data_IF_996002144126
#
_entry.id   IF_996002144126
#
_cell.length_a   1.000
_cell.length_b   1.000
_cell.length_c   1.000
_cell.angle_alpha   90.00
_cell.angle_beta   90.00
_cell.angle_gamma   90.00
#
_symmetry.space_group_name_H-M   'P 1'
#
loop_
_entity.id
_entity.type
_entity.pdbx_description
1 polymer ?
#
# COMPACT_ATOMS: atom_id res chain seq x y z
N UNK A 1 -6.36 17.99 -4.31
CA UNK A 1 -5.45 17.23 -5.03
C UNK A 1 -5.28 15.87 -4.89
N UNK A 2 -4.70 14.73 -5.72
CA UNK A 2 -4.31 13.84 -5.60
C UNK A 2 -2.99 13.71 -5.46
N UNK A 3 -2.10 12.62 -4.95
CA UNK A 3 -0.12 12.50 -4.92
C UNK A 3 -0.05 12.31 -6.30
N UNK A 4 -0.61 11.80 -7.38
CA UNK A 4 -0.17 11.82 -9.10
C UNK A 4 -0.28 13.40 -9.38
N UNK A 5 -0.82 14.15 -9.05
CA UNK A 5 -1.01 15.38 -9.71
C UNK A 5 0.36 16.29 -8.76
N UNK A 6 0.77 16.11 -7.50
CA UNK A 6 1.92 16.27 -7.19
C UNK A 6 3.66 15.89 -7.51
N UNK A 7 3.39 14.50 -8.66
CA UNK A 7 4.91 14.09 -8.41
C UNK A 7 5.30 14.78 -9.28
N UNK A 8 6.32 15.46 -9.55
CA UNK A 8 7.22 16.04 -10.65
C UNK A 8 8.64 15.42 -10.39
N UNK A 9 9.13 14.60 -11.31
CA UNK A 9 10.58 13.08 -11.56
C UNK A 9 11.50 14.83 -12.05
N UNK A 10 12.50 14.86 -11.06
CA UNK A 10 13.39 15.49 -12.16
C UNK A 10 14.18 14.14 -12.12
N UNK A 11 14.80 13.43 -13.37
CA UNK A 11 16.00 12.55 -13.17
C UNK A 11 17.18 12.35 -13.06
N UNK A 12 17.54 14.04 -13.24
CA UNK A 12 18.91 13.96 -13.66
C UNK A 12 19.24 14.36 -11.70
N UNK A 13 18.63 14.79 -10.78
CA UNK A 13 18.79 14.57 -9.40
C UNK A 13 18.73 13.01 -8.58
N UNK A 14 17.55 12.31 -9.51
CA UNK A 14 17.37 11.13 -8.73
C UNK A 14 18.50 10.24 -9.57
N UNK A 15 18.87 10.10 -10.99
CA UNK A 15 20.14 9.55 -10.83
C UNK A 15 21.44 9.65 -9.74
N UNK A 16 21.43 10.78 -9.48
CA UNK A 16 22.68 11.06 -8.53
C UNK A 16 22.33 10.45 -7.39
N UNK A 17 21.13 10.10 -6.79
CA UNK A 17 20.76 9.81 -5.27
C UNK A 17 21.08 8.29 -5.78
N UNK A 18 20.78 7.22 -7.02
CA UNK A 18 20.76 6.15 -7.16
C UNK A 18 22.37 5.61 -7.73
N UNK A 19 23.06 6.52 -7.78
CA UNK A 19 24.34 6.12 -7.85
C UNK A 19 25.13 6.31 -7.02
N UNK A 20 24.16 6.96 -5.90
CA UNK A 20 25.24 7.13 -4.48
C UNK A 20 24.95 6.15 -3.68
N UNK A 21 23.75 5.54 -4.07
CA UNK A 21 23.22 4.25 -2.79
C UNK A 21 22.52 3.23 -3.64
N UNK A 22 23.27 2.87 -4.92
CA UNK A 22 22.67 1.95 -5.51
C UNK A 22 21.82 0.53 -5.06
N UNK A 23 22.48 -0.23 -3.89
CA UNK A 23 22.01 -1.51 -3.21
C UNK A 23 20.30 -0.83 -2.20
N UNK A 24 20.64 0.41 -2.06
CA UNK A 24 19.47 0.97 -1.47
C UNK A 24 17.93 1.19 -2.40
N UNK A 25 18.51 1.98 -3.81
CA UNK A 25 17.78 2.24 -4.69
C UNK A 25 17.16 1.34 -5.10
N UNK A 26 17.73 0.21 -5.85
CA UNK A 26 17.92 -0.99 -6.17
C UNK A 26 16.54 -1.99 -5.87
N UNK A 27 17.15 -1.77 -4.13
CA UNK A 27 16.00 -3.18 -3.34
C UNK A 27 14.20 -2.39 -3.25
N UNK A 28 14.58 -0.93 -3.21
CA UNK A 28 13.21 -0.09 -3.08
C UNK A 28 12.42 -0.68 -4.61
N UNK A 29 13.23 -0.51 -5.46
CA UNK A 29 12.08 -0.90 -6.76
C UNK A 29 11.92 -2.62 -6.98
N UNK A 30 12.93 -2.96 -6.27
CA UNK A 30 12.41 -4.45 -6.20
C UNK A 30 11.60 -4.78 -5.23
N UNK A 31 11.45 -4.37 -3.76
CA UNK A 31 9.95 -4.25 -3.48
C UNK A 31 9.03 -3.53 -4.12
N UNK A 32 8.89 -2.60 -4.63
CA UNK A 32 7.93 -1.92 -4.93
C UNK A 32 7.37 -3.28 -6.23
N UNK A 33 7.67 -3.39 -7.11
CA UNK A 33 7.55 -4.32 -7.85
C UNK A 33 6.89 -5.49 -7.39
N UNK A 34 7.26 -6.12 -6.40
CA UNK A 34 6.44 -7.17 -5.29
C UNK A 34 5.44 -6.88 -4.60
N UNK A 35 5.43 -5.62 -4.29
CA UNK A 35 3.98 -5.18 -3.87
C UNK A 35 3.21 -4.74 -4.97
N UNK A 36 3.34 -4.75 -5.95
CA UNK A 36 2.42 -4.53 -7.07
C UNK A 36 1.77 -5.81 -7.69
N UNK A 37 3.16 -6.49 -8.01
CA UNK A 37 2.72 -8.16 -8.12
C UNK A 37 1.39 -8.80 -7.20
N UNK A 38 1.58 -8.38 -6.08
CA UNK A 38 1.24 -9.27 -4.82
C UNK A 38 -0.54 -8.22 -5.02
N UNK A 39 -0.69 -6.89 -5.47
CA UNK A 39 -1.39 -6.43 -5.13
C UNK A 39 -2.50 -6.76 -6.42
N UNK A 40 -2.18 -7.02 -7.75
CA UNK A 40 -2.59 -7.45 -9.15
C UNK A 40 -3.20 -8.97 -8.64
N UNK A 41 -2.49 -9.88 -7.80
CA UNK A 41 -2.76 -11.47 -7.75
C UNK A 41 -4.12 -11.08 -6.38
N UNK A 42 -4.16 -9.97 -5.74
CA UNK A 42 -5.32 -10.00 -4.29
C UNK A 42 -6.57 -9.02 -5.12
N UNK A 43 -6.36 -8.69 -5.75
CA UNK A 43 -7.09 -8.02 -6.63
C UNK A 43 -8.23 -9.11 -7.79
N UNK A 44 -7.04 -9.50 -8.47
CA UNK A 44 -7.78 -11.05 -9.04
C UNK A 44 -9.03 -11.99 -8.19
N UNK A 45 -8.41 -12.15 -6.85
CA UNK A 45 -8.98 -12.86 -5.90
C UNK A 45 -10.41 -11.86 -5.07
N UNK A 46 -10.23 -10.76 -4.68
CA UNK A 46 -11.22 -10.01 -4.09
C UNK A 46 -12.11 -9.34 -4.71
N UNK A 47 -11.79 -8.76 -5.80
CA UNK A 47 -12.56 -7.69 -6.72
C UNK A 47 -12.37 -6.44 -6.08
N UNK A 48 -12.76 -5.26 -6.53
CA UNK A 48 -12.68 -3.81 -5.54
C UNK A 48 -13.52 -3.31 -4.91
N UNK A 49 -14.53 -4.43 -4.62
CA UNK A 49 -15.57 -3.62 -3.25
C UNK A 49 -15.21 -4.40 -2.31
N UNK A 50 -14.39 -5.61 -1.81
CA UNK A 50 -13.58 -5.30 -0.65
C UNK A 50 -13.16 -4.11 0.08
N UNK A 51 -12.08 -3.13 -0.77
CA UNK A 51 -11.84 -1.98 -0.21
C UNK A 51 -12.71 -1.12 -0.33
N UNK A 52 -13.56 -0.80 -1.17
CA UNK A 52 -15.14 -0.09 -1.80
C UNK A 52 -16.28 -0.64 -0.51
N UNK A 53 -15.70 -1.07 0.24
CA UNK A 53 -17.37 -1.60 1.10
C UNK A 53 -18.11 -1.56 0.32
N UNK A 54 -18.53 -2.56 -0.51
CA UNK A 54 -19.68 -3.04 -1.24
C UNK A 54 -19.63 -2.01 -2.47
N UNK A 55 -18.89 -1.33 -3.09
CA UNK A 55 -19.07 -0.81 -4.18
C UNK A 55 -17.78 -1.01 -4.61
N UNK A 56 -18.21 -1.16 -6.14
CA UNK A 56 -17.04 -1.90 -7.31
C UNK A 56 -16.20 -0.29 -7.59
N UNK A 57 -16.50 1.17 -7.51
CA UNK A 57 -16.33 2.02 -8.13
C UNK A 57 -16.05 3.15 -6.93
N UNK A 58 -15.38 3.77 -6.77
CA UNK A 58 -15.53 5.38 -5.46
C UNK A 58 -15.62 6.78 -6.43
N UNK A 59 -16.76 6.89 -6.18
CA UNK A 59 -17.17 8.22 -7.12
C UNK A 59 -17.37 9.09 -6.46
N UNK A 60 -17.73 9.10 -5.05
CA UNK A 60 -18.42 10.78 -4.11
C UNK A 60 -17.36 10.35 -2.76
N UNK A 61 -17.26 11.47 -2.38
CA UNK A 61 -17.07 11.93 -0.92
C UNK A 61 -17.15 10.90 0.43
N UNK A 62 -18.64 10.54 0.28
CA UNK A 62 -18.86 9.38 1.18
C UNK A 62 -18.08 8.10 0.87
N UNK A 63 -18.56 7.63 -0.51
CA UNK A 63 -17.77 6.39 -0.62
C UNK A 63 -15.96 6.68 -0.20
N UNK A 64 -15.29 7.50 -0.18
CA UNK A 64 -14.16 8.24 0.18
C UNK A 64 -14.27 7.42 1.70
N UNK A 65 -14.89 8.30 2.22
CA UNK A 65 -15.00 8.76 3.91
C UNK A 65 -15.02 7.10 4.24
N UNK A 66 -16.20 5.81 4.03
CA UNK A 66 -16.49 4.64 4.14
C UNK A 66 -15.16 3.71 3.81
N UNK A 67 -14.46 3.76 2.50
CA UNK A 67 -13.37 3.08 2.27
C UNK A 67 -12.11 3.25 3.01
N UNK A 68 -11.88 4.67 3.03
CA UNK A 68 -10.53 5.33 4.33
C UNK A 68 -10.98 4.60 5.50
N UNK A 69 -12.29 4.85 6.41
CA UNK A 69 -12.28 3.87 7.43
C UNK A 69 -11.73 2.57 7.62
N UNK A 70 -12.42 1.47 6.74
CA UNK A 70 -12.10 0.03 6.33
C UNK A 70 -10.51 0.15 5.89
N UNK A 71 -10.01 0.83 5.54
CA UNK A 71 -8.43 0.86 5.53
C UNK A 71 -7.57 0.99 6.23
N UNK A 72 -8.28 1.95 6.94
CA UNK A 72 -7.09 2.67 8.12
C UNK A 72 -7.54 1.14 9.01
N UNK A 73 -9.12 0.76 9.51
CA UNK A 73 -8.91 -0.45 10.57
C UNK A 73 -8.36 -1.65 10.18
N UNK A 74 -7.97 -2.33 8.71
CA UNK A 74 -7.44 -2.70 7.84
C UNK A 74 -5.49 -2.96 8.32
N UNK A 75 -5.00 -1.46 8.02
CA UNK A 75 -3.52 -0.85 8.71
C UNK A 75 -3.57 -0.89 10.23
N UNK A 76 -4.84 -0.47 10.95
CA UNK A 76 -4.29 -0.95 12.54
C UNK A 76 -4.02 -2.55 13.15
N UNK A 77 -5.23 -3.04 12.38
CA UNK A 77 -4.66 -4.21 12.86
C UNK A 77 -3.00 -5.04 12.46
N UNK A 78 -2.64 -4.69 11.05
CA UNK A 78 -1.35 -5.00 10.67
C UNK A 78 -0.32 -4.60 11.61
N UNK A 79 -0.60 -3.38 11.94
CA UNK A 79 0.62 -2.23 12.77
C UNK A 79 0.08 -2.95 14.33
N UNK A 80 -0.82 -3.65 15.06
CA UNK A 80 -1.24 -4.04 15.89
C UNK A 80 -0.06 -5.49 16.13
N UNK A 81 -0.38 -6.20 14.93
CA UNK A 81 0.06 -7.66 15.12
C UNK A 81 1.84 -7.77 15.00
N UNK A 82 2.54 -6.05 13.93
CA UNK A 82 3.67 -5.74 13.78
C UNK A 82 4.42 -5.40 15.16
N UNK A 83 4.10 -4.54 16.03
CA UNK A 83 3.81 -4.79 17.42
C UNK A 83 3.97 -5.67 18.82
N UNK A 84 2.95 -6.34 18.02
CA UNK A 84 2.98 -7.21 19.20
C UNK A 84 4.45 -8.41 18.84
N UNK A 85 4.79 -8.74 17.41
CA UNK A 85 5.62 -9.98 17.42
C UNK A 85 7.15 -9.00 17.44
N UNK A 86 7.75 -7.56 17.13
CA UNK A 86 8.68 -7.40 17.39
C UNK A 86 8.88 -6.88 19.35
N UNK A 87 7.88 -6.26 19.69
CA UNK A 87 8.41 -5.85 21.16
C UNK A 87 7.88 -7.12 21.99
N UNK A 88 7.26 -8.65 21.66
CA UNK A 88 7.51 -9.40 22.47
C UNK A 88 8.31 -10.90 21.93
N UNK A 89 8.95 -10.45 20.80
CA UNK A 89 10.48 -11.21 19.97
C UNK A 89 9.29 -12.68 19.67
N UNK A 90 8.26 -12.67 19.44
CA UNK A 90 7.58 -14.06 18.82
C UNK A 90 8.04 -14.01 17.38
N UNK A 91 8.14 -15.51 17.16
CA UNK A 91 7.98 -15.82 15.56
C UNK A 91 6.73 -15.74 15.22
N UNK A 92 6.59 -15.32 13.95
CA UNK A 92 4.99 -14.96 13.34
C UNK A 92 4.48 -16.35 13.08
N UNK A 93 3.50 -17.17 13.51
CA UNK A 93 3.00 -18.45 12.96
C UNK A 93 1.90 -18.73 11.98
N UNK A 94 1.82 -17.30 11.13
CA UNK A 94 0.84 -17.71 10.34
C UNK A 94 1.75 -17.04 8.49
N UNK A 95 2.06 -15.70 9.20
CA UNK A 95 2.06 -14.24 8.11
C UNK A 95 3.67 -14.20 8.52
N UNK A 96 4.52 -13.80 7.75
CA UNK A 96 6.14 -13.55 7.87
C UNK A 96 5.81 -11.81 8.28
N UNK A 97 6.75 -11.65 8.81
CA UNK A 97 6.65 -9.83 9.47
C UNK A 97 6.89 -9.33 7.96
N UNK A 98 7.61 -9.40 7.20
CA UNK A 98 7.58 -8.92 6.09
C UNK A 98 6.85 -9.00 4.64
N UNK A 99 5.81 -9.81 5.09
CA UNK A 99 4.29 -10.07 4.20
C UNK A 99 3.54 -9.36 4.67
N UNK A 100 3.45 -8.25 6.26
CA UNK A 100 2.69 -7.81 7.22
C UNK A 100 3.09 -6.59 6.39
N UNK A 101 4.44 -6.64 6.67
CA UNK A 101 5.14 -5.08 6.27
C UNK A 101 4.76 -4.72 4.64
N UNK A 102 4.65 -5.41 4.26
CA UNK A 102 4.05 -5.37 2.71
C UNK A 102 2.60 -5.15 2.76
N UNK A 103 2.02 -5.84 3.22
CA UNK A 103 0.62 -5.37 3.70
C UNK A 103 -0.26 -3.54 3.80
N UNK A 104 0.92 -3.37 4.83
CA UNK A 104 0.88 -1.96 5.13
C UNK A 104 0.76 -0.94 4.39
N UNK A 105 2.16 -1.35 3.44
CA UNK A 105 2.93 -0.61 2.14
C UNK A 105 1.11 -0.67 1.24
N UNK A 106 0.81 -1.46 0.88
CA UNK A 106 0.23 -2.01 -0.25
C UNK A 106 -1.01 -1.00 0.09
N UNK A 107 -1.84 -1.26 1.65
CA UNK A 107 -2.79 -0.23 2.19
C UNK A 107 -2.96 1.03 2.07
N UNK A 108 -1.40 1.63 2.46
CA UNK A 108 -1.15 2.65 2.24
C UNK A 108 -1.43 3.36 0.47
N UNK A 109 -0.92 2.82 -0.18
CA UNK A 109 -1.00 3.21 -1.43
C UNK A 109 -2.66 3.04 -2.03
N UNK A 110 -3.50 1.95 -1.59
CA UNK A 110 -4.91 2.06 -1.93
C UNK A 110 -5.55 3.21 -1.05
N UNK A 111 -4.93 3.52 -0.12
CA UNK A 111 -5.99 4.39 0.50
C UNK A 111 -5.18 5.85 -0.44
N UNK A 112 -4.70 6.04 -1.05
CA UNK A 112 -4.29 7.07 -1.98
C UNK A 112 -4.97 7.15 -3.57
N UNK A 113 -5.13 6.29 -3.56
CA UNK A 113 -6.15 5.67 -4.85
C UNK A 113 -7.67 5.87 -4.52
N UNK A 114 -7.84 5.48 -3.52
CA UNK A 114 -9.21 5.58 -2.76
C UNK A 114 -9.58 7.35 -2.44
N UNK A 115 -8.74 7.77 -2.31
CA UNK A 115 -8.72 9.71 -1.91
C UNK A 115 -8.61 10.04 -3.35
N UNK A 116 -8.09 9.43 -4.10
CA UNK A 116 -8.18 10.31 -5.70
C UNK A 116 -9.18 9.73 -6.64
N UNK A 117 -10.22 8.61 -5.97
CA UNK A 117 -11.63 8.77 -6.68
C UNK A 117 -11.22 7.89 -7.96
N UNK A 118 -9.80 7.18 -7.53
CA UNK A 118 -9.15 6.13 -8.67
C UNK A 118 -9.74 4.69 -9.02
N UNK A 119 -10.05 4.40 -7.42
CA UNK A 119 -10.18 2.74 -7.01
C UNK A 119 -11.06 2.41 -7.51
N UNK A 120 -11.42 1.02 -8.46
CA UNK A 120 -11.92 0.09 -9.10
C UNK A 120 -12.29 0.89 -10.78
N UNK A 121 -11.26 1.73 -11.18
CA UNK A 121 -11.70 2.17 -12.53
C UNK A 121 -10.30 2.18 -13.55
#
# INVERSE_FOLDING_TARGET
MTVKDKIVIKIDSNVDIENKYPETCDGFQEITRHMYDLFLRKQADYGPSNIGMGKDKIETDDDVEKSMIGLAVRMNDKVQRLLNLVLNKRDPNNESLDDNLIDIANYAVMALLVRGKEWGK
#
